data_IF_441159485633
#
_entry.id   IF_441159485633
#
_cell.length_a   1.000
_cell.length_b   1.000
_cell.length_c   1.000
_cell.angle_alpha   90.00
_cell.angle_beta   90.00
_cell.angle_gamma   90.00
#
_symmetry.space_group_name_H-M   'P 1'
#
loop_
_entity.id
_entity.type
_entity.pdbx_description
1 polymer ?
#
# COMPACT_ATOMS: atom_id res chain seq x y z
N UNK A 1 -19.04 117.54 88.05
CA UNK A 1 -19.64 116.01 88.05
C UNK A 1 -20.24 116.11 86.51
N UNK A 2 -21.38 116.72 86.25
CA UNK A 2 -22.26 115.91 85.23
C UNK A 2 -21.31 116.07 83.60
N UNK A 3 -20.67 117.70 83.78
CA UNK A 3 -19.50 117.80 82.47
C UNK A 3 -18.36 116.17 82.30
N UNK A 4 -17.85 115.79 83.24
CA UNK A 4 -17.01 115.22 83.17
C UNK A 4 -18.14 113.46 82.95
N UNK A 5 -18.64 113.66 83.59
CA UNK A 5 -19.51 112.11 83.34
C UNK A 5 -20.04 112.41 81.72
N UNK A 6 -20.28 113.19 80.85
CA UNK A 6 -20.46 113.14 79.40
C UNK A 6 -19.02 113.22 79.19
N UNK A 7 -18.45 113.36 79.50
CA UNK A 7 -16.72 113.42 78.84
C UNK A 7 -16.74 111.76 78.63
N UNK A 8 -16.64 111.17 79.62
CA UNK A 8 -16.63 110.05 79.77
C UNK A 8 -17.80 108.93 79.44
N UNK A 9 -18.63 109.05 79.25
CA UNK A 9 -19.78 108.48 78.13
C UNK A 9 -19.50 108.76 76.70
N UNK A 10 -19.06 110.43 76.25
CA UNK A 10 -18.19 110.69 75.11
C UNK A 10 -17.61 109.21 74.37
N UNK A 11 -16.31 109.34 75.41
CA UNK A 11 -14.74 108.80 75.02
C UNK A 11 -15.30 107.25 75.05
N UNK A 12 -16.15 106.62 75.90
CA UNK A 12 -16.42 105.54 76.08
C UNK A 12 -16.92 104.91 74.73
N UNK A 13 -18.37 105.59 74.01
CA UNK A 13 -19.05 105.47 72.86
C UNK A 13 -18.05 105.59 71.12
N UNK A 14 -17.07 106.59 71.89
CA UNK A 14 -16.02 106.71 70.30
C UNK A 14 -15.11 105.67 70.54
N UNK A 15 -14.88 104.71 72.13
CA UNK A 15 -14.19 103.37 71.74
C UNK A 15 -14.68 102.48 71.19
N UNK A 16 -16.25 102.44 71.65
CA UNK A 16 -17.51 101.82 71.06
C UNK A 16 -17.26 101.35 69.29
N UNK A 17 -17.58 102.85 69.27
CA UNK A 17 -17.49 102.90 67.47
C UNK A 17 -16.33 102.60 66.79
N UNK A 18 -15.10 102.58 67.69
CA UNK A 18 -13.68 102.46 66.77
C UNK A 18 -13.90 100.74 66.45
N UNK A 19 -14.20 100.06 67.66
CA UNK A 19 -14.04 98.76 68.09
C UNK A 19 -15.18 98.22 67.13
N UNK A 20 -16.35 98.70 66.91
CA UNK A 20 -17.02 98.29 65.56
C UNK A 20 -17.05 98.64 64.26
N UNK A 21 -16.14 99.70 63.65
CA UNK A 21 -16.04 99.67 62.97
C UNK A 21 -14.51 98.75 62.61
N UNK A 22 -14.16 98.99 63.30
CA UNK A 22 -12.49 97.42 63.44
C UNK A 22 -13.15 95.92 62.94
N UNK A 23 -14.21 95.56 63.51
CA UNK A 23 -14.91 94.29 63.61
C UNK A 23 -15.90 94.39 61.76
N UNK A 24 -16.27 95.50 61.76
CA UNK A 24 -17.03 95.94 60.39
C UNK A 24 -15.88 95.98 59.17
N UNK A 25 -14.55 96.25 59.24
CA UNK A 25 -13.34 96.45 58.30
C UNK A 25 -12.68 94.60 58.59
N UNK A 26 -12.77 93.94 59.74
CA UNK A 26 -12.42 92.51 59.10
C UNK A 26 -13.84 91.26 58.65
N UNK A 27 -14.82 91.70 58.54
CA UNK A 27 -15.95 91.54 57.80
C UNK A 27 -15.76 91.40 56.77
N UNK A 28 -15.63 92.76 56.38
CA UNK A 28 -15.71 93.11 55.24
C UNK A 28 -14.09 92.38 54.31
N UNK A 29 -12.96 92.62 55.03
CA UNK A 29 -11.87 91.51 54.54
C UNK A 29 -12.69 90.04 54.49
N UNK A 30 -12.86 89.41 55.37
CA UNK A 30 -13.57 88.16 55.50
C UNK A 30 -14.81 87.79 54.21
N UNK A 31 -15.72 88.32 53.97
CA UNK A 31 -16.41 88.56 52.91
C UNK A 31 -15.70 88.80 51.54
N UNK A 32 -14.65 89.71 50.85
CA UNK A 32 -14.26 89.59 50.08
C UNK A 32 -13.18 88.45 49.72
N UNK A 33 -12.41 87.82 50.89
CA UNK A 33 -11.72 86.24 50.93
C UNK A 33 -12.93 85.19 50.33
N UNK A 34 -14.12 85.47 50.94
CA UNK A 34 -14.80 84.52 50.42
C UNK A 34 -15.23 84.51 49.11
N UNK A 35 -15.81 85.63 49.10
CA UNK A 35 -16.05 85.82 47.14
C UNK A 35 -15.11 85.62 46.54
N UNK A 36 -13.72 85.43 46.69
CA UNK A 36 -12.78 84.79 45.87
C UNK A 36 -12.71 83.44 46.06
N UNK A 37 -12.49 82.85 47.42
CA UNK A 37 -12.63 81.66 47.25
C UNK A 37 -14.05 80.67 46.75
N UNK A 38 -15.17 81.30 46.20
CA UNK A 38 -16.20 81.32 45.79
C UNK A 38 -16.22 80.95 44.11
N UNK A 39 -15.47 82.28 43.88
CA UNK A 39 -14.87 82.19 42.45
C UNK A 39 -14.40 81.09 41.88
N UNK A 40 -12.95 80.77 42.74
CA UNK A 40 -11.83 79.55 41.87
C UNK A 40 -13.01 78.64 42.39
N UNK A 41 -13.78 77.92 43.55
CA UNK A 41 -14.55 77.16 43.32
C UNK A 41 -15.64 77.00 42.40
N UNK A 42 -15.95 78.17 42.00
CA UNK A 42 -17.05 78.31 40.47
C UNK A 42 -16.11 78.37 39.30
N UNK A 43 -14.83 78.33 39.19
CA UNK A 43 -14.52 77.84 38.02
C UNK A 43 -13.57 76.44 38.21
N UNK A 44 -13.55 75.90 39.40
CA UNK A 44 -12.66 74.84 39.30
C UNK A 44 -14.09 73.38 39.03
N UNK A 45 -15.34 73.90 39.36
CA UNK A 45 -16.20 73.11 39.33
C UNK A 45 -17.02 73.19 37.99
N UNK A 46 -17.12 74.39 37.43
CA UNK A 46 -16.90 74.46 35.78
C UNK A 46 -16.26 73.84 34.84
N UNK A 47 -14.59 73.73 35.31
CA UNK A 47 -14.15 73.11 34.46
C UNK A 47 -14.12 71.56 34.60
N UNK A 48 -14.56 70.78 35.85
CA UNK A 48 -14.69 69.54 36.53
C UNK A 48 -16.03 69.28 35.47
N UNK A 49 -16.77 69.95 35.42
CA UNK A 49 -18.21 69.60 34.37
C UNK A 49 -17.70 69.27 33.22
N UNK A 50 -17.17 70.66 32.22
CA UNK A 50 -16.44 70.32 31.36
C UNK A 50 -16.08 69.30 30.96
N UNK A 51 -15.45 68.56 31.60
CA UNK A 51 -14.27 67.15 31.55
C UNK A 51 -14.76 66.19 31.71
N UNK A 52 -16.21 66.26 32.77
CA UNK A 52 -16.75 65.09 33.02
C UNK A 52 -17.29 65.01 31.67
N UNK A 53 -18.11 65.86 31.07
CA UNK A 53 -19.23 65.70 29.89
C UNK A 53 -18.05 65.37 28.38
N UNK A 54 -16.99 65.51 28.74
CA UNK A 54 -16.06 65.46 27.68
C UNK A 54 -15.80 63.65 27.89
N UNK A 55 -15.46 63.34 28.36
CA UNK A 55 -15.43 61.50 29.30
C UNK A 55 -15.96 61.14 29.19
N UNK A 56 -17.44 61.36 29.45
CA UNK A 56 -18.70 60.71 28.99
C UNK A 56 -19.14 60.41 27.51
N UNK A 57 -18.71 61.54 26.79
CA UNK A 57 -19.30 61.42 25.38
C UNK A 57 -17.67 60.37 24.86
N UNK A 58 -16.42 61.13 24.98
CA UNK A 58 -15.84 60.03 24.90
C UNK A 58 -15.97 58.37 25.01
N UNK A 59 -16.43 58.09 26.68
CA UNK A 59 -16.77 56.76 27.02
C UNK A 59 -18.27 56.18 25.82
N UNK A 60 -19.17 56.93 25.30
CA UNK A 60 -20.18 56.82 24.42
C UNK A 60 -19.54 55.94 23.43
N UNK A 61 -18.94 56.93 22.94
CA UNK A 61 -18.03 56.76 21.09
C UNK A 61 -17.60 55.40 21.40
N UNK A 62 -16.68 55.27 22.44
CA UNK A 62 -15.86 54.03 22.55
C UNK A 62 -16.85 52.67 22.97
N UNK A 63 -18.14 52.83 23.42
CA UNK A 63 -19.09 51.79 23.62
C UNK A 63 -19.70 51.42 22.46
N UNK A 64 -20.14 52.37 21.91
CA UNK A 64 -20.53 52.49 20.21
C UNK A 64 -19.91 51.46 19.39
N UNK A 65 -18.58 52.21 19.32
CA UNK A 65 -17.42 51.33 18.48
C UNK A 65 -17.51 49.91 18.76
N UNK A 66 -17.56 49.67 20.18
CA UNK A 66 -17.25 48.40 20.55
C UNK A 66 -18.81 47.44 20.36
N UNK A 67 -19.86 48.28 20.33
CA UNK A 67 -21.23 47.58 20.00
C UNK A 67 -21.30 47.44 18.38
N UNK A 68 -20.63 48.13 17.76
CA UNK A 68 -21.23 48.04 16.00
C UNK A 68 -20.11 47.33 15.56
N UNK A 69 -18.93 46.97 16.24
CA UNK A 69 -17.88 45.47 15.78
C UNK A 69 -16.77 46.27 15.43
N UNK A 70 -16.52 47.72 15.32
CA UNK A 70 -15.49 47.74 14.81
C UNK A 70 -13.96 47.77 15.66
N UNK A 71 -14.51 47.88 17.00
CA UNK A 71 -13.48 48.00 18.15
C UNK A 71 -13.59 46.25 18.54
N UNK A 72 -12.73 45.89 18.95
CA UNK A 72 -12.76 44.47 19.71
C UNK A 72 -11.68 44.47 20.39
N UNK A 73 -12.32 43.80 21.75
CA UNK A 73 -11.31 43.49 22.86
C UNK A 73 -9.89 43.18 22.55
N UNK A 74 -8.83 43.35 22.63
CA UNK A 74 -7.73 42.61 22.72
C UNK A 74 -7.67 41.16 22.88
N UNK A 75 -7.86 40.96 24.13
CA UNK A 75 -7.93 39.61 24.61
C UNK A 75 -8.93 39.01 24.12
N UNK A 76 -9.44 39.11 23.15
CA UNK A 76 -10.89 37.98 22.48
C UNK A 76 -10.17 38.15 21.01
N UNK A 77 -9.09 38.89 20.27
CA UNK A 77 -8.42 38.96 19.20
C UNK A 77 -7.64 38.32 19.56
N UNK A 78 -6.58 37.68 20.43
CA UNK A 78 -5.79 37.34 20.85
C UNK A 78 -6.00 35.84 21.29
N UNK A 79 -7.08 35.40 22.04
CA UNK A 79 -7.76 33.73 21.90
C UNK A 79 -8.50 33.40 20.61
N UNK A 80 -8.65 33.94 19.64
CA UNK A 80 -9.21 33.58 18.57
C UNK A 80 -8.06 33.51 17.86
N UNK A 81 -6.64 34.27 17.74
CA UNK A 81 -5.54 33.90 16.62
C UNK A 81 -4.35 33.05 17.27
N UNK A 82 -4.65 32.91 18.98
CA UNK A 82 -4.29 31.44 19.46
C UNK A 82 -4.97 30.64 19.10
N UNK A 83 -6.31 30.35 18.95
CA UNK A 83 -6.69 29.31 19.02
C UNK A 83 -6.84 28.89 17.23
N UNK A 84 -6.47 29.87 16.30
CA UNK A 84 -6.72 29.67 15.12
C UNK A 84 -5.10 28.95 14.66
N UNK A 85 -3.91 29.47 15.74
CA UNK A 85 -2.84 29.43 14.68
C UNK A 85 -2.56 27.76 15.23
N UNK A 86 -3.00 27.20 16.91
CA UNK A 86 -3.13 26.06 17.31
C UNK A 86 -3.85 25.03 16.34
N UNK A 87 -5.04 25.21 15.54
CA UNK A 87 -5.93 24.65 14.67
C UNK A 87 -4.56 24.34 13.48
N UNK A 88 -4.18 25.78 12.99
CA UNK A 88 -3.36 25.67 11.89
C UNK A 88 -1.91 24.42 12.23
N UNK A 89 -1.46 24.57 13.23
CA UNK A 89 -0.37 23.87 13.44
C UNK A 89 -0.71 21.81 13.90
N UNK A 90 -2.02 22.18 14.38
CA UNK A 90 -2.57 20.68 14.37
C UNK A 90 -3.01 20.16 12.57
N UNK A 91 -3.19 21.07 11.68
CA UNK A 91 -3.44 20.44 10.78
C UNK A 91 -1.94 20.39 9.63
N UNK A 92 -1.13 21.21 9.94
CA UNK A 92 0.46 20.85 9.12
C UNK A 92 0.68 19.64 9.95
N UNK A 93 0.76 19.22 11.01
CA UNK A 93 1.39 18.15 11.42
C UNK A 93 0.49 16.70 11.28
N UNK A 94 -0.94 16.75 10.74
CA UNK A 94 -1.48 15.86 10.42
C UNK A 94 -1.19 15.76 8.87
N UNK A 95 -1.19 16.86 8.05
CA UNK A 95 -0.70 16.89 6.68
C UNK A 95 0.82 16.36 6.87
N UNK A 96 1.46 16.43 7.67
CA UNK A 96 3.01 16.16 7.39
C UNK A 96 3.27 14.31 7.88
N UNK A 97 1.67 14.04 8.27
CA UNK A 97 1.80 12.93 9.01
C UNK A 97 1.21 11.76 7.55
N UNK A 98 0.15 12.18 7.06
CA UNK A 98 -0.51 12.54 5.76
C UNK A 98 0.36 11.92 4.84
N UNK A 99 1.26 12.79 4.35
CA UNK A 99 2.23 13.18 3.34
C UNK A 99 2.93 11.82 3.03
N UNK A 100 3.96 11.63 4.73
CA UNK A 100 4.79 10.76 5.28
C UNK A 100 3.95 9.42 4.51
N UNK A 101 3.09 8.80 5.33
CA UNK A 101 2.51 7.90 5.01
C UNK A 101 2.03 7.56 3.30
N UNK A 102 1.82 8.60 2.38
CA UNK A 102 1.54 8.68 1.58
C UNK A 102 2.74 8.59 0.72
N UNK A 103 4.03 8.48 1.19
CA UNK A 103 5.38 8.61 0.76
C UNK A 103 5.71 7.09 0.67
N UNK A 104 5.43 6.58 2.11
CA UNK A 104 5.58 5.01 2.23
C UNK A 104 5.09 4.18 1.71
N UNK A 105 4.01 4.21 1.36
CA UNK A 105 2.74 3.69 0.40
C UNK A 105 3.20 3.90 -1.02
N UNK A 106 3.65 4.63 -1.20
CA UNK A 106 4.00 5.33 -2.97
C UNK A 106 5.72 4.43 -3.06
N UNK A 107 6.11 4.60 -1.77
CA UNK A 107 7.66 3.36 -2.18
C UNK A 107 7.17 2.10 -2.06
N UNK A 108 6.30 1.37 -1.18
CA UNK A 108 5.57 -0.08 -1.03
C UNK A 108 5.44 -0.09 -2.76
N UNK A 109 4.51 0.44 -3.47
CA UNK A 109 4.14 0.36 -4.49
C UNK A 109 5.08 0.16 -5.89
N UNK A 110 6.08 1.15 -5.52
CA UNK A 110 7.07 0.81 -6.37
C UNK A 110 8.11 -0.12 -6.05
N UNK A 111 8.34 -0.81 -4.99
CA UNK A 111 8.98 -1.90 -5.00
C UNK A 111 8.23 -2.82 -5.43
N UNK A 112 6.92 -3.47 -4.91
CA UNK A 112 6.11 -4.44 -5.20
C UNK A 112 5.77 -4.07 -6.83
N UNK A 113 5.82 -2.97 -7.23
CA UNK A 113 5.82 -3.18 -9.02
C UNK A 113 7.35 -3.78 -9.54
N UNK A 114 8.19 -3.32 -9.03
CA UNK A 114 9.52 -3.61 -9.51
C UNK A 114 9.77 -5.41 -9.19
N UNK A 115 9.25 -5.74 -8.26
CA UNK A 115 9.62 -7.13 -7.97
C UNK A 115 8.49 -7.84 -8.99
N UNK A 116 7.24 -7.43 -9.06
CA UNK A 116 6.02 -8.03 -10.07
C UNK A 116 6.65 -8.24 -11.39
N UNK A 117 7.31 -6.93 -11.86
CA UNK A 117 7.78 -6.76 -12.95
C UNK A 117 8.92 -7.37 -13.27
N UNK A 118 9.90 -7.53 -11.99
CA UNK A 118 11.00 -8.63 -12.21
C UNK A 118 10.71 -10.62 -12.54
N UNK A 119 9.58 -10.60 -11.82
CA UNK A 119 8.95 -12.16 -11.67
C UNK A 119 7.73 -12.19 -13.36
N UNK A 120 7.63 -11.43 -13.84
CA UNK A 120 7.00 -11.66 -15.10
C UNK A 120 8.09 -11.56 -16.08
N UNK A 121 9.41 -10.84 -16.10
CA UNK A 121 9.76 -10.82 -16.95
C UNK A 121 10.98 -11.79 -16.92
N UNK A 122 10.85 -12.87 -16.01
CA UNK A 122 11.60 -13.86 -15.86
C UNK A 122 10.61 -15.05 -16.34
N UNK A 123 9.85 -14.96 -15.92
CA UNK A 123 8.33 -16.22 -16.70
C UNK A 123 8.47 -15.84 -18.20
N UNK A 124 8.64 -14.43 -18.56
CA UNK A 124 8.72 -14.62 -19.89
C UNK A 124 9.74 -14.96 -20.39
N UNK A 125 10.82 -14.58 -19.75
CA UNK A 125 12.39 -15.31 -20.37
C UNK A 125 12.28 -16.85 -20.01
N UNK A 126 11.94 -17.80 -19.15
CA UNK A 126 11.53 -19.00 -18.89
C UNK A 126 10.83 -19.54 -20.33
N UNK A 127 9.31 -18.81 -20.55
CA UNK A 127 8.85 -19.46 -21.25
C UNK A 127 9.05 -18.92 -23.05
N UNK A 128 9.92 -18.33 -23.39
CA UNK A 128 10.79 -17.97 -24.51
C UNK A 128 11.91 -19.36 -24.56
N UNK A 129 12.62 -19.25 -23.88
CA UNK A 129 13.66 -20.16 -23.47
C UNK A 129 13.06 -21.64 -23.86
N UNK A 130 12.02 -21.74 -23.15
CA UNK A 130 11.50 -23.38 -23.40
C UNK A 130 10.72 -23.36 -24.49
N UNK A 131 10.36 -22.73 -25.10
CA UNK A 131 9.40 -22.28 -26.19
C UNK A 131 10.94 -22.78 -27.74
N UNK A 132 12.01 -21.97 -27.37
CA UNK A 132 13.25 -22.07 -28.19
C UNK A 132 13.54 -23.57 -27.83
N UNK A 133 13.52 -24.38 -26.98
CA UNK A 133 14.13 -25.76 -27.19
C UNK A 133 13.28 -26.86 -27.52
N UNK A 134 11.83 -26.78 -27.42
CA UNK A 134 10.42 -26.81 -28.14
C UNK A 134 10.69 -26.89 -29.48
N UNK A 135 10.90 -26.25 -30.26
CA UNK A 135 11.12 -25.76 -31.68
C UNK A 135 12.43 -26.32 -31.77
N UNK A 136 13.63 -25.81 -31.47
CA UNK A 136 15.03 -26.81 -31.38
C UNK A 136 14.62 -28.70 -31.45
N UNK A 137 14.22 -29.09 -30.54
CA UNK A 137 13.96 -30.72 -30.71
C UNK A 137 12.88 -30.92 -31.71
N UNK A 138 12.07 -30.38 -31.92
CA UNK A 138 11.04 -30.82 -33.31
C UNK A 138 12.02 -30.36 -34.30
N UNK A 139 12.76 -29.42 -35.08
CA UNK A 139 13.68 -29.64 -35.64
C UNK A 139 14.84 -30.68 -35.81
N UNK A 140 15.18 -30.97 -34.85
CA UNK A 140 15.80 -32.50 -35.01
C UNK A 140 15.36 -33.73 -34.79
N UNK A 141 14.40 -33.71 -34.32
CA UNK A 141 13.51 -35.36 -34.44
C UNK A 141 12.90 -34.69 -36.75
N UNK A 142 12.50 -34.08 -36.75
CA UNK A 142 12.30 -33.54 -38.38
C UNK A 142 13.25 -33.92 -39.22
N UNK A 143 14.81 -33.48 -38.92
CA UNK A 143 16.04 -33.62 -39.69
C UNK A 143 16.28 -35.24 -39.63
N UNK A 144 16.23 -36.12 -37.95
CA UNK A 144 16.59 -37.78 -37.78
C UNK A 144 15.11 -38.13 -39.24
N UNK A 145 13.69 -37.80 -39.27
CA UNK A 145 12.72 -38.41 -39.44
C UNK A 145 13.10 -38.60 -41.02
N UNK A 146 13.52 -37.06 -41.66
CA UNK A 146 14.09 -37.25 -42.90
C UNK A 146 14.66 -38.27 -43.22
N UNK A 147 15.62 -38.46 -42.81
CA UNK A 147 17.41 -39.29 -42.64
C UNK A 147 16.10 -40.59 -42.59
N UNK A 148 15.63 -41.18 -41.49
CA UNK A 148 15.17 -42.33 -41.80
C UNK A 148 14.44 -42.86 -42.96
N UNK A 149 13.45 -41.82 -43.43
CA UNK A 149 12.73 -41.93 -44.51
C UNK A 149 13.64 -42.34 -45.41
N UNK A 150 14.65 -41.48 -45.99
CA UNK A 150 15.73 -41.55 -46.66
C UNK A 150 16.25 -43.01 -46.41
N UNK A 151 16.55 -43.09 -45.47
CA UNK A 151 17.18 -44.96 -45.17
C UNK A 151 16.19 -45.66 -45.67
N UNK A 152 14.68 -45.92 -45.35
CA UNK A 152 13.74 -46.65 -45.61
C UNK A 152 13.42 -46.74 -47.20
N UNK A 153 13.67 -45.52 -47.88
CA UNK A 153 13.63 -45.47 -49.49
C UNK A 153 14.95 -46.41 -49.95
N UNK A 154 15.70 -46.24 -49.67
CA UNK A 154 17.18 -46.85 -50.01
C UNK A 154 16.93 -48.07 -49.41
N UNK A 155 16.60 -48.91 -48.16
CA UNK A 155 16.03 -49.89 -48.31
C UNK A 155 15.15 -50.66 -49.06
N UNK A 156 13.69 -50.08 -49.47
CA UNK A 156 12.77 -49.97 -50.50
C UNK A 156 12.95 -50.69 -51.85
N UNK A 157 14.28 -49.72 -51.93
CA UNK A 157 14.86 -50.09 -53.69
C UNK A 157 15.95 -51.27 -53.62
N UNK A 158 16.68 -51.16 -52.46
CA UNK A 158 17.11 -52.43 -52.40
C UNK A 158 16.50 -53.84 -52.37
N UNK A 159 15.63 -53.61 -51.45
CA UNK A 159 14.91 -54.98 -51.93
C UNK A 159 14.27 -55.24 -53.01
N UNK A 160 13.77 -53.99 -53.56
CA UNK A 160 13.10 -54.64 -55.38
C UNK A 160 14.24 -54.38 -55.89
N UNK A 161 15.48 -54.43 -55.83
CA UNK A 161 16.36 -55.10 -56.96
C UNK A 161 16.58 -56.34 -56.69
N UNK A 162 16.75 -56.59 -55.54
CA UNK A 162 16.49 -58.02 -54.76
C UNK A 162 15.57 -58.98 -54.81
N UNK A 163 14.44 -58.26 -55.38
CA UNK A 163 13.29 -59.03 -55.82
C UNK A 163 13.47 -59.74 -57.29
N UNK A 164 13.42 -58.38 -58.08
CA UNK A 164 14.11 -58.63 -59.12
C UNK A 164 14.63 -59.40 -59.79
N UNK A 165 16.07 -59.41 -59.01
CA UNK A 165 17.17 -60.31 -59.23
C UNK A 165 16.69 -61.79 -58.87
N UNK A 166 15.29 -62.05 -57.56
CA UNK A 166 15.13 -63.16 -57.08
C UNK A 166 14.22 -63.49 -58.20
N UNK A 167 13.62 -62.82 -59.05
CA UNK A 167 12.44 -63.25 -59.55
C UNK A 167 13.32 -63.67 -61.53
N UNK A 168 14.35 -63.16 -61.58
CA UNK A 168 15.58 -63.16 -62.54
C UNK A 168 15.89 -64.65 -62.08
N UNK A 169 16.64 -64.84 -60.71
CA UNK A 169 16.95 -66.04 -60.96
C UNK A 169 15.76 -67.16 -60.54
N UNK A 170 14.49 -67.09 -60.22
CA UNK A 170 13.21 -68.09 -60.55
C UNK A 170 13.21 -68.45 -61.85
N UNK A 171 13.16 -66.79 -62.82
CA UNK A 171 12.79 -68.03 -63.95
C UNK A 171 14.18 -68.61 -64.79
N UNK A 172 15.03 -68.30 -64.36
CA UNK A 172 16.31 -69.13 -64.96
C UNK A 172 16.19 -70.53 -64.02
N UNK A 173 15.53 -70.60 -62.49
CA UNK A 173 15.56 -71.33 -62.01
C UNK A 173 14.56 -72.82 -62.44
N UNK A 174 13.16 -71.50 -63.19
CA UNK A 174 11.95 -72.33 -63.58
C UNK A 174 12.10 -73.02 -64.92
N UNK A 175 13.58 -71.94 -65.69
CA UNK A 175 13.98 -72.80 -67.13
C UNK A 175 14.64 -73.49 -66.51
N UNK A 176 15.65 -73.95 -65.88
CA UNK A 176 16.19 -74.79 -65.06
C UNK A 176 15.52 -76.40 -64.59
N UNK A 177 14.38 -75.72 -64.23
CA UNK A 177 13.46 -76.72 -63.46
C UNK A 177 12.35 -77.80 -64.11
N UNK A 178 12.30 -76.80 -65.39
CA UNK A 178 11.37 -77.26 -66.48
C UNK A 178 12.13 -78.57 -66.79
N UNK A 179 13.66 -78.95 -66.62
CA UNK A 179 13.86 -80.08 -66.66
C UNK A 179 14.54 -81.37 -66.12
N UNK A 180 13.86 -81.27 -64.80
CA UNK A 180 14.19 -81.97 -63.50
C UNK A 180 12.79 -81.99 -62.65
N UNK A 181 11.50 -81.84 -63.21
CA UNK A 181 11.10 -83.39 -62.38
C UNK A 181 9.49 -83.92 -62.29
N UNK A 182 9.37 -84.76 -63.39
CA UNK A 182 8.41 -85.64 -63.48
C UNK A 182 8.58 -86.88 -61.99
N UNK A 183 7.84 -86.76 -61.16
CA UNK A 183 7.28 -88.13 -60.61
C UNK A 183 6.95 -88.12 -59.21
N UNK A 184 5.42 -88.09 -58.37
CA UNK A 184 4.73 -88.90 -57.62
C UNK A 184 5.11 -88.94 -56.13
N UNK A 185 4.54 -88.46 -55.33
CA UNK A 185 4.19 -89.39 -53.64
C UNK A 185 3.90 -87.52 -52.93
N UNK A 186 2.39 -87.57 -53.18
CA UNK A 186 1.19 -88.20 -51.98
C UNK A 186 1.45 -88.14 -50.62
N UNK A 187 0.48 -87.44 -50.08
CA UNK A 187 -0.43 -87.01 -48.94
C UNK A 187 0.18 -87.03 -47.90
N UNK A 188 0.06 -86.07 -46.60
CA UNK A 188 -0.42 -86.32 -45.41
C UNK A 188 -1.03 -85.36 -44.93
N UNK A 189 -1.98 -85.42 -44.17
CA UNK A 189 -2.92 -85.03 -43.35
C UNK A 189 -2.98 -83.99 -41.93
N UNK A 190 -3.07 -82.90 -42.11
CA UNK A 190 -3.81 -82.06 -41.05
C UNK A 190 -3.11 -82.68 -39.44
N UNK A 191 -2.36 -81.75 -38.72
CA UNK A 191 -2.32 -81.33 -37.34
C UNK A 191 -2.20 -80.08 -36.92
N UNK A 192 -2.57 -79.25 -36.06
CA UNK A 192 -2.76 -78.54 -34.95
C UNK A 192 -1.39 -77.27 -35.11
N UNK A 193 -1.62 -75.75 -35.40
CA UNK A 193 -1.57 -75.12 -34.42
C UNK A 193 -0.40 -75.63 -33.29
N UNK A 194 1.01 -74.74 -33.67
CA UNK A 194 1.80 -74.26 -32.59
C UNK A 194 2.95 -73.53 -33.40
N UNK A 195 2.31 -72.72 -33.57
CA UNK A 195 3.73 -71.60 -33.58
C UNK A 195 3.96 -71.19 -32.08
N UNK A 196 5.21 -71.39 -31.61
CA UNK A 196 5.40 -70.71 -30.15
C UNK A 196 4.99 -69.35 -30.33
N UNK A 197 4.17 -68.36 -30.22
CA UNK A 197 4.48 -67.23 -30.08
C UNK A 197 5.89 -67.21 -29.28
N UNK A 198 6.54 -66.23 -29.57
CA UNK A 198 6.85 -65.67 -28.45
C UNK A 198 6.41 -64.68 -27.61
N UNK A 199 5.65 -65.43 -26.31
CA UNK A 199 5.27 -64.96 -25.52
C UNK A 199 6.21 -63.89 -24.57
N UNK A 200 6.21 -62.52 -24.53
CA UNK A 200 6.93 -61.87 -23.98
C UNK A 200 6.88 -61.94 -22.60
N UNK A 201 7.27 -63.01 -21.99
CA UNK A 201 7.44 -63.37 -20.51
C UNK A 201 8.69 -63.32 -20.26
N UNK A 202 9.29 -62.03 -20.41
CA UNK A 202 10.48 -61.29 -19.65
C UNK A 202 10.43 -60.16 -20.10
N UNK A 203 9.30 -59.20 -19.48
CA UNK A 203 9.27 -58.51 -18.83
C UNK A 203 9.23 -58.51 -17.37
N UNK A 204 8.47 -59.42 -16.75
CA UNK A 204 7.78 -59.73 -15.75
C UNK A 204 8.89 -60.19 -14.54
N UNK A 205 9.93 -60.72 -14.73
CA UNK A 205 10.77 -61.30 -13.85
C UNK A 205 11.95 -60.16 -13.50
N UNK A 206 11.64 -59.10 -14.17
CA UNK A 206 12.88 -58.13 -13.87
C UNK A 206 12.86 -57.69 -12.75
N UNK A 207 13.44 -57.18 -10.96
CA UNK A 207 13.36 -56.97 -9.82
C UNK A 207 12.47 -55.94 -10.00
N UNK A 208 13.13 -54.46 -10.66
CA UNK A 208 12.38 -52.95 -10.59
C UNK A 208 11.26 -53.15 -11.56
N UNK A 209 10.51 -54.61 -12.28
CA UNK A 209 9.46 -54.19 -12.80
C UNK A 209 8.36 -54.78 -12.06
N UNK A 210 9.06 -55.69 -11.35
CA UNK A 210 8.03 -56.10 -10.11
C UNK A 210 7.57 -55.25 -8.77
N UNK A 211 8.62 -54.80 -8.21
CA UNK A 211 8.36 -53.49 -7.43
C UNK A 211 7.68 -52.83 -8.06
N UNK A 212 7.58 -52.11 -9.17
CA UNK A 212 6.75 -51.35 -9.54
C UNK A 212 5.29 -51.75 -9.77
N UNK A 213 5.08 -52.75 -10.14
CA UNK A 213 3.55 -53.41 -9.84
C UNK A 213 3.36 -53.26 -8.67
N UNK A 214 3.86 -54.06 -7.52
CA UNK A 214 3.00 -53.52 -5.86
C UNK A 214 3.12 -52.52 -5.63
N UNK A 215 4.01 -51.21 -5.83
CA UNK A 215 3.51 -49.65 -5.73
C UNK A 215 2.22 -49.60 -6.67
N UNK A 216 1.86 -49.67 -8.26
CA UNK A 216 0.94 -49.66 -8.62
C UNK A 216 -0.35 -50.17 -7.65
N UNK A 217 -0.31 -51.96 -7.22
CA UNK A 217 -1.09 -52.03 -6.57
C UNK A 217 -0.94 -51.72 -5.35
N UNK A 218 -0.56 -51.03 -4.66
CA UNK A 218 -0.57 -49.95 -3.16
C UNK A 218 -0.92 -49.04 -3.74
N UNK A 219 -0.85 -48.13 -4.63
CA UNK A 219 -1.87 -47.14 -4.93
C UNK A 219 -2.97 -47.02 -5.15
N UNK A 220 -3.44 -48.79 -5.83
CA UNK A 220 -5.07 -48.43 -6.06
C UNK A 220 -5.50 -49.06 -4.55
N UNK A 221 -4.98 -49.66 -3.86
CA UNK A 221 -5.23 -50.34 -2.42
C UNK A 221 -5.77 -48.83 -1.67
N UNK A 222 -4.79 -48.02 -1.78
CA UNK A 222 -4.95 -46.38 -1.27
C UNK A 222 -6.25 -45.72 -1.54
N UNK A 223 -6.02 -45.63 -2.75
CA UNK A 223 -7.42 -44.64 -3.64
C UNK A 223 -8.58 -45.62 -3.30
N UNK A 224 -8.79 -46.75 -3.25
CA UNK A 224 -10.49 -47.29 -2.91
C UNK A 224 -10.34 -47.20 -1.40
N UNK A 225 -9.73 -47.04 -0.66
CA UNK A 225 -9.87 -46.89 0.74
C UNK A 225 -9.69 -45.17 1.25
N UNK A 226 -9.46 -44.50 0.68
CA UNK A 226 -9.26 -42.64 0.91
C UNK A 226 -9.81 -42.16 -0.29
N UNK A 227 -10.77 -41.00 -0.44
CA UNK A 227 -11.05 -40.22 -1.41
C UNK A 227 -9.79 -39.19 -1.30
N UNK A 228 -8.71 -39.15 0.00
CA UNK A 228 -7.68 -37.95 -0.05
C UNK A 228 -6.03 -38.44 -0.70
N UNK A 229 -5.55 -37.31 -1.30
CA UNK A 229 -4.35 -38.36 -1.93
C UNK A 229 -2.98 -37.91 -1.43
N UNK A 230 -2.70 -39.79 -1.26
CA UNK A 230 -1.60 -40.07 0.10
C UNK A 230 -0.33 -39.09 -0.52
N UNK A 231 -0.04 -38.56 1.51
CA UNK A 231 0.84 -37.88 1.18
C UNK A 231 2.22 -38.22 1.25
N UNK A 232 3.66 -37.90 0.62
CA UNK A 232 4.83 -37.97 -0.14
C UNK A 232 5.26 -38.65 0.83
N UNK A 233 5.22 -38.48 1.82
CA UNK A 233 6.01 -39.16 3.07
C UNK A 233 5.50 -40.52 3.44
N UNK A 234 4.39 -40.72 2.54
CA UNK A 234 4.11 -42.24 2.74
C UNK A 234 4.37 -43.47 1.65
N UNK A 235 4.95 -42.77 0.51
CA UNK A 235 5.18 -43.64 -0.57
C UNK A 235 6.43 -43.48 -0.91
N UNK A 236 7.55 -42.67 -0.34
CA UNK A 236 9.32 -42.73 -0.14
C UNK A 236 9.26 -44.23 0.42
N UNK A 237 8.99 -44.70 1.32
CA UNK A 237 9.49 -46.19 1.73
C UNK A 237 8.72 -47.46 0.82
N UNK A 238 8.44 -46.91 -0.10
CA UNK A 238 8.15 -48.38 -1.07
C UNK A 238 8.82 -48.68 -1.83
N UNK A 239 9.47 -50.07 -2.03
CA UNK A 239 10.51 -50.82 -2.60
C UNK A 239 11.23 -50.22 -3.99
N UNK A 240 10.26 -49.67 -4.74
CA UNK A 240 10.55 -49.14 -6.05
C UNK A 240 11.30 -47.71 -5.98
N UNK A 241 10.24 -47.23 -5.27
CA UNK A 241 11.13 -45.76 -4.80
C UNK A 241 12.17 -45.42 -3.89
N UNK A 242 12.09 -46.46 -3.25
CA UNK A 242 13.48 -46.00 -2.40
C UNK A 242 14.99 -47.09 -3.38
N UNK A 243 14.70 -47.49 -4.20
CA UNK A 243 15.53 -47.99 -4.94
C UNK A 243 16.07 -46.93 -6.51
N UNK A 244 14.75 -46.44 -7.07
CA UNK A 244 15.42 -45.13 -7.44
C UNK A 244 16.05 -43.81 -6.97
N UNK A 245 15.49 -44.02 -5.96
CA UNK A 245 16.13 -42.53 -4.88
C UNK A 245 17.71 -43.25 -4.54
N UNK A 246 18.01 -44.35 -4.26
CA UNK A 246 19.59 -45.36 -4.34
C UNK A 246 20.31 -45.01 -5.57
N UNK A 247 19.55 -45.61 -6.82
CA UNK A 247 20.29 -45.40 -8.20
C UNK A 247 20.44 -43.85 -9.22
N UNK A 248 19.09 -42.92 -8.23
CA UNK A 248 19.62 -41.69 -8.53
C UNK A 248 20.94 -40.65 -8.27
N UNK A 249 21.61 -40.91 -6.37
CA UNK A 249 22.43 -40.77 -5.90
C UNK A 249 24.18 -40.97 -6.60
#
# INVERSE_FOLDING_TARGET
>A
MVIHSLRLQVQDLFSQVNELNSKLVKSYDRVSDLEDDLHVASEANRSSSLKISQLELEREQHLSALNTGILVEKSQVTAELTRLMEKATEEAAHRGQAESARQAIEKDLDDLSATLFGQANTMVAEARIARHESEQKVQVAERNLKSAEEAVSAMQQQIQLLRAEKEEAEEVAETSQAVLDMTVGKGMDKRSSKNPTPSLRLLSSHPPYQEFLLFVAHLRSVHSSSLQPPTVSSLLPQPFLARLLTEDS
#
